data_IF_906561932542
#
_entry.id   IF_906561932542
#
_cell.length_a   1.000
_cell.length_b   1.000
_cell.length_c   1.000
_cell.angle_alpha   90.00
_cell.angle_beta   90.00
_cell.angle_gamma   90.00
#
_symmetry.space_group_name_H-M   'P 1'
#
loop_
_entity.id
_entity.type
_entity.pdbx_description
1 polymer ?
#
# COMPACT_ATOMS: atom_id res chain seq x y z
N UNK A 1 12.64 -25.95 -36.84
CA UNK A 1 11.47 -25.69 -36.95
C UNK A 1 10.87 -24.97 -35.35
N UNK A 2 10.34 -26.34 -34.99
CA UNK A 2 10.35 -26.70 -33.61
C UNK A 2 10.43 -26.32 -32.47
N UNK A 3 11.89 -26.40 -32.63
CA UNK A 3 13.03 -26.54 -31.53
C UNK A 3 13.36 -24.76 -31.81
N UNK A 4 13.40 -23.65 -32.32
CA UNK A 4 13.61 -22.14 -32.87
C UNK A 4 11.98 -21.25 -32.01
N UNK A 5 11.33 -22.02 -32.33
CA UNK A 5 9.74 -21.39 -31.50
C UNK A 5 9.81 -21.53 -30.20
N UNK A 6 10.36 -23.06 -29.65
CA UNK A 6 10.40 -23.19 -27.86
C UNK A 6 10.98 -22.12 -27.52
N UNK A 7 12.76 -21.81 -28.37
CA UNK A 7 13.30 -21.28 -27.49
C UNK A 7 13.16 -20.18 -27.43
N UNK A 8 12.09 -18.96 -28.58
CA UNK A 8 11.14 -18.00 -28.36
C UNK A 8 9.88 -17.65 -27.41
N UNK A 9 9.65 -18.45 -27.15
CA UNK A 9 8.18 -18.99 -26.19
C UNK A 9 8.98 -19.04 -24.88
N UNK A 10 9.90 -20.05 -24.91
CA UNK A 10 10.78 -19.56 -23.45
C UNK A 10 11.22 -18.47 -23.30
N UNK A 11 11.76 -17.58 -24.25
CA UNK A 11 12.12 -16.36 -24.25
C UNK A 11 11.01 -14.91 -23.81
N UNK A 12 10.41 -15.13 -24.32
CA UNK A 12 9.12 -14.41 -23.96
C UNK A 12 8.29 -14.41 -22.62
N UNK A 13 8.68 -16.02 -22.00
CA UNK A 13 8.05 -16.44 -21.01
C UNK A 13 8.45 -15.52 -20.08
N UNK A 14 10.10 -15.92 -20.04
CA UNK A 14 11.22 -14.92 -19.30
C UNK A 14 11.34 -13.49 -19.36
N UNK A 15 10.99 -12.91 -20.38
CA UNK A 15 10.79 -11.32 -20.49
C UNK A 15 9.81 -10.60 -19.69
N UNK A 16 8.45 -11.67 -20.07
CA UNK A 16 6.97 -11.24 -18.90
C UNK A 16 7.36 -11.51 -17.63
N UNK A 17 8.04 -12.43 -17.06
CA UNK A 17 8.30 -12.89 -15.42
C UNK A 17 9.36 -11.86 -15.08
N UNK A 18 10.49 -11.53 -15.60
CA UNK A 18 11.30 -10.04 -15.66
C UNK A 18 9.89 -8.79 -15.20
N UNK A 19 9.52 -8.44 -16.66
CA UNK A 19 8.83 -7.39 -16.63
C UNK A 19 7.41 -7.34 -15.35
N UNK A 20 6.85 -8.65 -15.06
CA UNK A 20 6.30 -8.25 -13.84
C UNK A 20 7.04 -8.85 -12.75
N UNK A 21 7.84 -9.31 -12.67
CA UNK A 21 8.75 -8.78 -10.99
C UNK A 21 9.32 -7.27 -10.75
N UNK A 22 9.58 -6.72 -12.34
CA UNK A 22 10.09 -5.42 -11.74
C UNK A 22 8.46 -4.26 -11.42
N UNK A 23 7.24 -4.99 -12.19
CA UNK A 23 6.03 -3.92 -11.57
C UNK A 23 5.84 -4.50 -10.25
N UNK A 24 5.87 -5.73 -9.85
CA UNK A 24 5.44 -5.91 -8.22
C UNK A 24 6.68 -5.05 -7.33
N UNK A 25 7.26 -5.06 -7.81
CA UNK A 25 8.89 -4.76 -6.86
C UNK A 25 8.45 -3.05 -7.05
N UNK A 26 8.07 -2.07 -7.60
CA UNK A 26 7.63 -0.94 -7.93
C UNK A 26 6.49 -0.48 -7.15
N UNK A 27 5.66 -1.72 -7.31
CA UNK A 27 4.17 -1.73 -6.63
C UNK A 27 4.52 -1.67 -5.17
N UNK A 28 5.27 -2.39 -4.55
CA UNK A 28 5.84 -3.05 -2.75
C UNK A 28 6.45 -1.87 -2.41
N UNK A 29 8.04 -1.55 -3.06
CA UNK A 29 8.51 -0.62 -2.09
C UNK A 29 8.64 0.72 -2.96
N UNK A 30 8.11 1.11 -3.95
CA UNK A 30 8.03 2.56 -4.90
C UNK A 30 6.75 3.15 -4.55
N UNK A 31 6.62 4.62 -5.26
CA UNK A 31 5.67 4.78 -5.91
C UNK A 31 5.09 3.97 -7.02
N UNK A 32 3.79 3.62 -7.21
CA UNK A 32 3.22 2.46 -7.77
C UNK A 32 2.93 3.92 -9.06
N UNK A 33 2.99 3.13 -10.32
CA UNK A 33 2.91 4.09 -11.81
C UNK A 33 1.38 4.02 -11.99
N UNK A 34 0.36 3.37 -11.05
CA UNK A 34 -1.15 3.94 -11.63
C UNK A 34 -1.65 4.10 -9.94
N UNK A 35 -2.02 5.30 -10.22
CA UNK A 35 -2.60 5.75 -9.16
C UNK A 35 -4.10 5.41 -8.40
N UNK A 36 -4.89 3.60 -9.28
CA UNK A 36 -5.33 3.26 -8.16
C UNK A 36 -4.61 2.42 -7.52
N UNK A 37 -3.42 1.82 -7.97
CA UNK A 37 -2.69 0.77 -7.54
C UNK A 37 -2.38 1.58 -6.33
N UNK A 38 -1.67 2.53 -6.13
CA UNK A 38 -1.55 3.63 -4.72
C UNK A 38 -2.90 3.92 -4.20
N UNK A 39 -3.98 4.10 -4.03
CA UNK A 39 -4.84 4.29 -3.39
C UNK A 39 -5.16 2.63 -3.16
N UNK A 40 -4.79 1.31 -3.19
CA UNK A 40 -5.01 0.35 -3.16
C UNK A 40 -3.80 -0.25 -1.72
N UNK A 41 -2.41 0.51 -2.59
CA UNK A 41 -1.67 0.32 -1.80
C UNK A 41 -1.61 0.53 -0.66
N UNK A 42 -1.62 2.34 -0.30
CA UNK A 42 -2.40 2.64 0.68
C UNK A 42 -3.36 2.23 2.02
N UNK A 43 -4.27 1.21 1.24
CA UNK A 43 -4.91 0.81 2.05
C UNK A 43 -4.74 -0.48 2.23
N UNK A 44 -4.03 -1.44 1.76
CA UNK A 44 -3.52 -3.03 1.90
C UNK A 44 -2.20 -2.68 2.99
N UNK A 45 -1.65 -1.61 3.29
CA UNK A 45 -0.66 -1.34 4.24
C UNK A 45 -0.63 -1.99 5.36
N UNK A 46 -2.24 -0.29 5.75
CA UNK A 46 -3.07 -0.02 6.65
C UNK A 46 -3.26 -1.44 7.47
N UNK A 47 -4.34 -2.64 6.25
CA UNK A 47 -5.07 -3.33 6.23
C UNK A 47 -4.11 -4.46 7.13
N UNK A 48 -2.85 -5.00 6.20
CA UNK A 48 -1.95 -6.19 6.72
C UNK A 48 -1.15 -5.92 8.13
N UNK A 49 -0.68 -4.30 8.64
CA UNK A 49 -0.01 -3.89 9.74
C UNK A 49 -0.97 -3.70 10.66
N UNK A 50 -2.68 -3.90 10.34
CA UNK A 50 -3.14 -4.02 11.63
C UNK A 50 -4.31 -5.20 12.00
N UNK A 51 -4.25 -6.46 12.61
CA UNK A 51 -4.47 -7.69 12.29
C UNK A 51 -5.82 -7.78 13.33
N UNK A 52 -6.00 -6.31 14.01
CA UNK A 52 -7.38 -6.13 14.65
C UNK A 52 -8.31 -5.47 13.56
N UNK A 53 -7.60 -4.78 12.70
CA UNK A 53 -8.73 -4.06 11.42
C UNK A 53 -8.68 -5.64 10.31
N UNK A 54 -7.61 -6.23 10.37
CA UNK A 54 -8.07 -7.68 9.26
C UNK A 54 -9.21 -8.33 9.85
N UNK A 55 -8.88 -8.97 11.17
CA UNK A 55 -10.24 -9.43 11.55
C UNK A 55 -11.25 -9.04 11.50
N UNK A 56 -11.50 -7.65 11.48
CA UNK A 56 -12.55 -7.25 11.92
C UNK A 56 -13.28 -6.70 10.78
N UNK A 57 -12.79 -6.69 9.60
CA UNK A 57 -13.13 -6.56 7.82
C UNK A 57 -13.30 -7.62 7.62
N UNK A 58 -12.98 -9.22 7.95
CA UNK A 58 -13.46 -10.59 7.59
C UNK A 58 -12.90 -10.81 5.87
N UNK A 59 -12.12 -10.24 5.21
CA UNK A 59 -11.74 -10.18 3.91
C UNK A 59 -11.00 -11.29 3.56
N UNK A 60 -9.97 -12.19 4.63
CA UNK A 60 -9.36 -13.12 4.13
C UNK A 60 -9.54 -14.78 4.38
N UNK A 61 -10.53 -14.54 5.35
CA UNK A 61 -10.79 -15.81 6.20
C UNK A 61 -11.72 -16.90 4.88
N UNK A 62 -12.33 -16.15 3.91
CA UNK A 62 -12.95 -17.06 3.04
C UNK A 62 -11.92 -17.95 2.32
N UNK A 63 -10.57 -17.51 2.29
CA UNK A 63 -9.60 -18.24 1.34
C UNK A 63 -8.79 -19.09 2.70
N UNK A 64 -8.97 -19.41 3.78
CA UNK A 64 -8.58 -19.94 5.00
C UNK A 64 -7.34 -19.74 5.64
N UNK A 65 -7.24 -17.95 5.56
CA UNK A 65 -5.77 -16.99 6.14
C UNK A 65 -6.81 -16.90 7.74
N UNK A 66 -6.13 -17.35 8.16
CA UNK A 66 -6.79 -17.28 9.68
C UNK A 66 -5.86 -16.80 10.95
N UNK A 67 -4.18 -16.66 10.79
CA UNK A 67 -3.23 -16.23 11.60
C UNK A 67 -3.25 -14.95 12.35
N UNK A 68 -3.99 -14.15 11.80
CA UNK A 68 -4.05 -12.54 12.35
C UNK A 68 -5.54 -12.51 13.36
N UNK A 69 -6.42 -13.98 13.55
CA UNK A 69 -7.30 -13.40 14.64
C UNK A 69 -7.38 -13.47 15.75
N UNK A 70 -6.03 -14.17 16.32
CA UNK A 70 -5.79 -14.02 17.52
C UNK A 70 -4.61 -13.26 17.76
N UNK A 71 -4.36 -11.79 17.29
CA UNK A 71 -3.49 -11.17 17.65
C UNK A 71 -3.87 -9.37 17.66
N UNK A 72 -3.14 -8.69 18.93
CA UNK A 72 -3.63 -7.40 18.36
C UNK A 72 -2.64 -6.37 18.21
N UNK A 73 -2.96 -5.18 17.67
CA UNK A 73 -2.45 -4.35 16.95
C UNK A 73 -0.69 -4.30 17.72
N UNK A 74 -0.21 -3.89 17.21
CA UNK A 74 1.55 -3.30 17.49
C UNK A 74 1.29 -1.92 17.99
N UNK A 75 0.92 -1.80 19.85
CA UNK A 75 1.10 -0.33 20.70
C UNK A 75 1.95 0.31 20.86
N UNK A 76 3.36 -0.08 20.39
CA UNK A 76 4.70 0.46 20.25
C UNK A 76 5.07 1.90 20.44
N UNK A 77 5.91 2.75 20.98
CA UNK A 77 6.14 3.39 20.09
C UNK A 77 6.89 3.53 18.70
N UNK A 78 7.47 2.50 18.81
CA UNK A 78 7.94 2.04 17.68
C UNK A 78 7.53 2.22 16.26
N UNK A 79 6.25 0.88 16.44
CA UNK A 79 5.04 1.00 15.52
C UNK A 79 4.58 2.13 15.06
N UNK A 80 4.33 3.00 16.05
CA UNK A 80 3.79 4.98 16.21
C UNK A 80 4.22 5.36 15.38
N UNK A 81 5.94 5.60 15.48
CA UNK A 81 6.76 6.00 14.47
C UNK A 81 6.97 5.40 13.30
N UNK A 82 7.04 4.24 13.07
CA UNK A 82 6.57 3.59 11.94
C UNK A 82 5.27 4.16 10.99
N UNK A 83 4.04 4.14 11.50
CA UNK A 83 2.84 4.54 10.99
C UNK A 83 3.49 6.22 10.79
N UNK A 84 3.62 7.10 11.53
CA UNK A 84 3.85 8.44 10.73
C UNK A 84 4.88 8.09 9.40
N UNK A 85 6.08 7.83 9.86
CA UNK A 85 7.07 7.74 8.54
C UNK A 85 6.37 6.97 7.29
N UNK A 86 5.29 5.92 7.28
CA UNK A 86 4.89 5.62 6.35
C UNK A 86 3.50 6.93 5.90
N UNK A 87 2.97 7.83 6.55
CA UNK A 87 1.62 8.79 6.47
C UNK A 87 2.48 9.61 5.84
N UNK A 88 4.11 10.17 5.74
CA UNK A 88 4.73 11.47 5.58
C UNK A 88 5.53 10.69 3.85
N UNK A 89 5.75 9.67 3.81
CA UNK A 89 5.86 9.14 2.58
C UNK A 89 4.73 9.17 1.55
N UNK A 90 3.86 8.53 2.08
CA UNK A 90 2.76 8.33 1.10
C UNK A 90 1.96 9.49 1.04
N UNK A 91 1.81 11.00 1.59
CA UNK A 91 1.61 12.03 1.56
C UNK A 91 2.64 12.89 0.31
N UNK A 92 3.88 12.26 0.72
CA UNK A 92 4.80 12.75 -0.45
C UNK A 92 4.99 11.94 -1.92
N UNK A 93 4.40 10.83 -1.88
CA UNK A 93 4.01 10.22 -3.41
C UNK A 93 3.01 10.69 -3.48
N UNK A 94 1.80 10.52 -2.77
CA UNK A 94 0.68 11.69 -3.44
C UNK A 94 0.71 12.74 -4.27
N UNK A 95 0.95 13.65 -3.70
CA UNK A 95 1.61 15.02 -4.10
C UNK A 95 2.04 15.01 -5.40
N UNK A 96 2.78 13.63 -6.14
CA UNK A 96 3.57 13.32 -7.03
C UNK A 96 2.81 13.42 -8.31
N UNK A 97 1.68 12.98 -7.96
CA UNK A 97 0.96 12.70 -9.35
C UNK A 97 -0.24 13.59 -9.96
N UNK A 98 -0.10 14.00 -11.39
CA UNK A 98 -0.25 15.36 -11.74
C UNK A 98 -2.13 14.93 -11.64
N UNK A 99 -2.55 16.70 -11.11
CA UNK A 99 -4.25 16.77 -11.02
C UNK A 99 -4.73 16.45 -12.17
N UNK A 100 -3.99 17.30 -13.27
CA UNK A 100 -4.64 17.13 -14.50
C UNK A 100 -4.63 16.13 -15.20
N UNK A 101 -3.97 15.39 -15.22
CA UNK A 101 -4.21 13.93 -15.66
C UNK A 101 -5.35 12.84 -14.94
N UNK A 102 -5.78 13.46 -13.97
CA UNK A 102 -6.55 12.29 -12.77
C UNK A 102 -8.10 12.51 -13.53
N UNK A 103 -9.03 11.73 -13.42
CA UNK A 103 -10.44 11.43 -13.55
C UNK A 103 -11.20 12.49 -12.77
N UNK A 104 -12.40 12.88 -12.84
CA UNK A 104 -13.34 13.17 -11.74
C UNK A 104 -13.06 12.36 -10.23
N UNK A 105 -13.13 11.47 -10.46
CA UNK A 105 -13.59 10.06 -9.14
C UNK A 105 -12.22 10.62 -8.34
N UNK A 106 -11.41 10.28 -9.75
CA UNK A 106 -9.92 10.06 -8.81
C UNK A 106 -9.16 11.75 -7.79
N UNK A 107 -9.59 13.25 -8.89
CA UNK A 107 -9.48 13.91 -7.82
C UNK A 107 -10.22 13.81 -6.64
N UNK A 108 -11.37 13.58 -6.29
CA UNK A 108 -12.65 13.28 -4.76
C UNK A 108 -11.31 12.66 -3.98
N UNK A 109 -11.08 11.28 -4.47
CA UNK A 109 -10.20 10.37 -4.12
C UNK A 109 -8.37 10.82 -3.56
N UNK A 110 -8.14 11.75 -4.61
CA UNK A 110 -6.88 12.66 -4.18
C UNK A 110 -7.11 13.41 -2.73
N UNK A 111 -8.34 14.05 -3.01
CA UNK A 111 -8.41 15.45 -1.88
C UNK A 111 -8.75 14.93 -0.35
N UNK A 112 -9.60 13.75 -0.86
CA UNK A 112 -9.56 13.33 0.86
C UNK A 112 -8.81 12.21 1.47
N UNK A 113 -7.81 11.36 0.55
CA UNK A 113 -6.94 10.96 1.13
C UNK A 113 -5.46 12.08 1.52
N UNK A 114 -5.61 12.83 0.35
CA UNK A 114 -4.35 14.19 0.86
C UNK A 114 -4.98 14.69 2.14
N UNK A 115 -5.93 14.84 2.55
CA UNK A 115 -6.88 15.73 3.41
C UNK A 115 -6.59 14.76 4.83
N UNK A 116 -6.80 13.32 4.63
CA UNK A 116 -6.75 12.24 5.60
C UNK A 116 -5.01 12.53 6.08
N UNK A 117 -4.18 12.28 5.13
CA UNK A 117 -2.96 12.01 5.53
C UNK A 117 -2.18 13.01 6.27
N UNK A 118 -2.35 14.60 5.75
CA UNK A 118 -1.75 15.86 6.71
C UNK A 118 -2.35 15.50 7.70
N UNK A 119 -3.71 15.30 8.53
CA UNK A 119 -4.33 15.32 9.07
C UNK A 119 -3.36 14.29 10.24
N UNK A 120 -3.11 13.14 9.71
CA UNK A 120 -2.33 12.01 10.70
C UNK A 120 -0.73 12.65 10.55
N UNK A 121 -0.38 13.12 9.79
CA UNK A 121 1.31 13.71 9.94
C UNK A 121 1.31 14.76 10.53
N UNK A 122 0.31 15.61 10.39
CA UNK A 122 0.47 16.95 11.54
C UNK A 122 -0.04 16.12 13.21
N UNK A 123 -0.39 15.11 13.31
CA UNK A 123 -0.88 14.45 14.67
C UNK A 123 -0.13 14.00 15.28
N UNK A 124 1.56 13.88 14.33
CA UNK A 124 2.97 13.31 14.94
C UNK A 124 3.31 14.22 16.18
N UNK A 125 3.29 15.86 15.85
CA UNK A 125 3.60 16.56 17.20
C UNK A 125 2.90 16.38 18.17
N UNK A 126 1.53 16.04 18.21
CA UNK A 126 0.43 15.13 19.37
C UNK A 126 0.43 13.86 19.75
N UNK A 127 2.19 12.96 18.79
CA UNK A 127 1.86 11.54 19.44
C UNK A 127 1.48 11.19 21.02
N UNK A 128 2.08 11.97 21.77
CA UNK A 128 2.47 11.66 23.25
C UNK A 128 0.74 11.99 23.99
N UNK A 129 -0.23 12.94 23.34
CA UNK A 129 -1.39 13.54 23.88
C UNK A 129 -2.41 12.42 24.27
N UNK A 130 -2.52 11.03 23.52
CA UNK A 130 -3.23 10.00 24.09
C UNK A 130 -2.94 9.32 25.20
N UNK A 131 -2.26 9.56 25.89
CA UNK A 131 -1.81 8.95 27.55
C UNK A 131 -1.29 7.51 27.07
N UNK A 132 -0.56 7.71 26.43
CA UNK A 132 0.06 6.43 26.18
C UNK A 132 0.93 5.92 27.18
N UNK A 133 0.57 4.87 27.64
CA UNK A 133 1.12 3.82 29.03
C UNK A 133 2.47 3.04 28.91
#
# INVERSE_FOLDING_TARGET
MFKRLLKWIGAIIAVVAIAFAVFLTNLVWFRPWSLNLFYEKVFAEVLFDHPQLLSTLGLVEQFGITSHNGKLDDESSAHQQREFDRWKRDLAQLRQYPLDRQSRSQRLSTRVLEWFLQMQVEGEKWQWHNYPV
#
